data_IF_350849864459
#
_entry.id   IF_350849864459
#
_cell.length_a   1.000
_cell.length_b   1.000
_cell.length_c   1.000
_cell.angle_alpha   90.00
_cell.angle_beta   90.00
_cell.angle_gamma   90.00
#
_symmetry.space_group_name_H-M   'P 1'
#
loop_
_entity.id
_entity.type
_entity.pdbx_description
1 polymer ?
#
# COMPACT_ATOMS: atom_id res chain seq x y z
N UNK A 1 20.25 4.03 -14.08
CA UNK A 1 19.13 4.48 -13.00
C UNK A 1 18.79 2.95 -13.54
N UNK A 2 18.26 2.77 -11.96
CA UNK A 2 17.27 0.97 -12.02
C UNK A 2 16.34 1.58 -12.71
N UNK A 3 16.28 0.62 -14.15
CA UNK A 3 14.84 0.10 -14.64
C UNK A 3 14.02 -0.87 -14.05
N UNK A 4 14.01 -1.26 -12.33
CA UNK A 4 13.14 -2.14 -11.84
C UNK A 4 12.43 -1.40 -11.25
N UNK A 5 11.27 -1.78 -11.24
CA UNK A 5 9.95 -1.11 -11.13
C UNK A 5 9.91 -1.88 -9.36
N UNK A 6 9.91 -0.93 -8.59
CA UNK A 6 10.07 -1.01 -6.90
C UNK A 6 8.64 -1.44 -6.53
N UNK A 7 8.55 -2.45 -5.54
CA UNK A 7 7.37 -2.64 -4.93
C UNK A 7 7.66 -2.61 -3.37
N UNK A 8 6.36 -2.08 -2.60
CA UNK A 8 6.78 -1.78 -1.22
C UNK A 8 5.30 -2.49 -0.97
N UNK A 9 5.99 -3.32 0.33
CA UNK A 9 4.56 -4.23 1.49
C UNK A 9 4.99 -3.19 2.46
N UNK A 10 3.76 -2.80 2.30
CA UNK A 10 2.81 -2.20 4.12
C UNK A 10 1.76 -3.20 4.91
N UNK A 11 2.66 -2.99 5.91
CA UNK A 11 2.12 -3.53 6.81
C UNK A 11 1.24 -2.77 8.32
N UNK A 12 -0.28 -3.08 7.98
CA UNK A 12 -1.44 -2.11 8.95
C UNK A 12 -2.07 -1.19 7.62
N UNK A 13 -1.67 -1.58 6.59
CA UNK A 13 -1.87 -0.43 5.30
C UNK A 13 -3.38 -0.47 5.00
N UNK A 14 -4.37 -0.92 5.57
CA UNK A 14 -5.57 -0.84 5.46
C UNK A 14 -6.42 0.21 5.45
N UNK A 15 -5.61 1.13 6.95
CA UNK A 15 -5.92 2.42 7.67
C UNK A 15 -5.13 3.42 7.98
N UNK A 16 -5.10 4.46 8.34
CA UNK A 16 -4.81 5.78 9.30
C UNK A 16 -3.81 5.97 8.58
N UNK A 17 -2.58 5.82 8.76
CA UNK A 17 -1.26 6.26 8.28
C UNK A 17 -0.73 5.47 6.87
N UNK A 18 -0.87 4.22 7.35
CA UNK A 18 -0.16 3.26 6.81
C UNK A 18 -1.56 3.07 4.85
N UNK A 19 -2.64 3.67 5.02
CA UNK A 19 -3.74 4.02 3.93
C UNK A 19 -2.91 4.72 3.56
N UNK A 20 -2.59 6.02 3.77
CA UNK A 20 -2.68 7.20 3.60
C UNK A 20 -0.77 6.97 2.76
N UNK A 21 0.03 5.71 3.42
CA UNK A 21 1.28 5.98 2.97
C UNK A 21 0.95 4.81 1.25
N UNK A 22 0.20 4.02 1.47
CA UNK A 22 0.26 3.45 0.37
C UNK A 22 -0.52 4.22 -0.87
N UNK A 23 -1.58 4.91 -0.94
CA UNK A 23 -1.38 6.10 -1.80
C UNK A 23 -0.75 6.81 -2.16
N UNK A 24 0.07 6.84 -1.14
CA UNK A 24 1.37 7.96 -1.85
C UNK A 24 2.37 7.56 -2.66
N UNK A 25 2.38 5.89 -2.35
CA UNK A 25 3.83 5.32 -3.06
C UNK A 25 3.15 4.42 -4.27
N UNK A 26 1.61 4.61 -4.56
CA UNK A 26 1.25 4.06 -5.76
C UNK A 26 0.91 4.81 -6.42
N UNK A 27 1.00 6.42 -6.14
CA UNK A 27 0.76 7.81 -6.86
C UNK A 27 1.84 7.83 -7.64
N UNK A 28 3.04 7.53 -7.07
CA UNK A 28 4.02 7.79 -7.48
C UNK A 28 4.97 6.48 -8.55
N UNK A 29 4.17 5.52 -8.57
CA UNK A 29 4.25 4.38 -10.05
C UNK A 29 4.58 3.16 -8.87
N UNK A 30 4.98 3.29 -7.63
CA UNK A 30 5.02 2.33 -6.82
C UNK A 30 4.07 1.22 -6.65
N UNK A 31 4.38 -0.59 -7.12
CA UNK A 31 3.53 -1.17 -6.76
C UNK A 31 3.36 -1.52 -5.07
N UNK A 32 2.40 -1.64 -5.01
CA UNK A 32 2.03 -1.64 -3.19
C UNK A 32 1.15 -3.09 -2.67
N UNK A 33 1.39 -3.55 -2.06
CA UNK A 33 1.02 -4.57 -1.23
C UNK A 33 0.60 -4.26 -0.15
N UNK A 34 -0.04 -4.39 0.60
CA UNK A 34 -1.17 -4.34 1.76
C UNK A 34 -1.51 -5.23 2.61
N UNK A 35 -0.67 -5.72 3.86
CA UNK A 35 -1.24 -6.59 4.83
C UNK A 35 -1.75 -5.82 5.85
N UNK A 36 -2.89 -6.58 6.21
CA UNK A 36 -3.46 -6.16 7.52
C UNK A 36 -4.21 -7.81 8.77
N UNK A 37 -4.79 -7.27 9.86
CA UNK A 37 -4.77 -8.22 10.83
C UNK A 37 -5.99 -8.24 11.00
N UNK A 38 -7.31 -7.39 10.84
CA UNK A 38 -8.63 -7.80 10.64
C UNK A 38 -9.04 -6.00 9.88
N UNK A 39 -10.51 -6.23 9.52
CA UNK A 39 -11.35 -5.44 8.71
C UNK A 39 -10.65 -5.64 7.31
N UNK A 40 -11.31 -6.58 6.56
CA UNK A 40 -11.02 -7.12 5.48
C UNK A 40 -11.11 -5.84 4.30
N UNK A 41 -12.60 -5.33 4.38
CA UNK A 41 -13.48 -4.88 4.13
C UNK A 41 -12.38 -3.48 3.46
N UNK A 42 -11.70 -2.71 4.96
CA UNK A 42 -11.09 -1.58 4.86
C UNK A 42 -9.83 -1.90 3.96
N UNK A 43 -9.63 -3.05 4.30
CA UNK A 43 -8.32 -3.37 3.61
C UNK A 43 -8.33 -3.28 2.03
N UNK A 44 -9.42 -3.80 0.97
CA UNK A 44 -10.19 -3.72 -0.16
C UNK A 44 -10.08 -2.86 -1.00
N UNK A 45 -10.51 -1.88 -0.12
CA UNK A 45 -10.54 -0.47 -0.66
C UNK A 45 -9.45 0.57 -0.54
N UNK A 46 -8.26 -0.49 -0.56
CA UNK A 46 -6.85 0.08 -0.74
C UNK A 46 -6.03 -0.49 -1.44
N UNK A 47 -5.53 0.46 -2.80
CA UNK A 47 -5.07 0.78 -3.87
C UNK A 47 -4.89 -0.68 -4.27
#
# INVERSE_FOLDING_TARGET
MSTEQRVALITGGSRGIGRAIAYRLAASGIKVAVNYVAREDAAREVV
#
